data_IF_033973813358
#
_entry.id   IF_033973813358
#
_cell.length_a   1.000
_cell.length_b   1.000
_cell.length_c   1.000
_cell.angle_alpha   90.00
_cell.angle_beta   90.00
_cell.angle_gamma   90.00
#
_symmetry.space_group_name_H-M   'P 1'
#
loop_
_entity.id
_entity.type
_entity.pdbx_description
1 polymer ?
#
# COMPACT_ATOMS: atom_id res chain seq x y z
N UNK A 1 -6.35 17.37 2.79
CA UNK A 1 -7.89 17.13 2.36
C UNK A 1 -7.82 15.19 2.75
N UNK A 2 -9.10 14.91 3.31
CA UNK A 2 -9.27 14.02 3.86
C UNK A 2 -10.36 12.87 2.77
N UNK A 3 -10.50 11.89 2.48
CA UNK A 3 -11.20 10.93 1.98
C UNK A 3 -11.22 9.56 2.14
N UNK A 4 -12.46 9.06 2.39
CA UNK A 4 -12.76 7.91 3.35
C UNK A 4 -12.42 6.56 1.39
N UNK A 5 -11.80 5.69 2.05
CA UNK A 5 -11.81 4.77 0.93
C UNK A 5 -12.23 2.92 1.21
N UNK A 6 -12.53 2.14 0.05
CA UNK A 6 -12.13 0.77 0.71
C UNK A 6 -10.90 0.13 0.49
N UNK A 7 -10.43 -0.72 1.48
CA UNK A 7 -9.36 -1.36 1.27
C UNK A 7 -9.51 -2.70 -0.29
N UNK A 8 -8.53 -2.82 -0.89
CA UNK A 8 -8.30 -3.87 -1.37
C UNK A 8 -6.90 -4.40 -1.28
N UNK A 9 -6.44 -5.89 -1.86
CA UNK A 9 -5.01 -6.10 -2.15
C UNK A 9 -4.88 -6.54 -3.45
N UNK A 10 -3.97 -6.08 -4.36
CA UNK A 10 -3.66 -6.19 -5.64
C UNK A 10 -3.75 -7.53 -6.21
N UNK A 11 -3.54 -8.73 -4.99
CA UNK A 11 -3.84 -10.08 -5.22
C UNK A 11 -4.47 -11.15 -4.13
N UNK A 12 -4.66 -12.04 -4.45
CA UNK A 12 -4.98 -13.38 -3.52
C UNK A 12 -3.85 -13.55 -2.90
N UNK A 13 -2.60 -13.68 -2.92
CA UNK A 13 -1.57 -14.01 -2.69
C UNK A 13 -1.22 -12.84 -1.59
N UNK A 14 -0.84 -11.69 -1.68
CA UNK A 14 -0.86 -10.89 -0.86
C UNK A 14 -1.83 -10.45 0.34
N UNK A 15 -3.36 -10.66 0.32
CA UNK A 15 -4.34 -11.24 1.09
C UNK A 15 -3.96 -12.14 1.62
N UNK A 16 -3.45 -13.21 1.43
CA UNK A 16 -3.36 -14.36 2.14
C UNK A 16 -2.28 -14.50 2.90
N UNK A 17 -1.09 -13.92 2.57
CA UNK A 17 0.02 -13.49 3.19
C UNK A 17 0.46 -12.31 4.69
N UNK A 18 -1.27 -11.81 4.19
CA UNK A 18 -1.34 -10.59 5.17
C UNK A 18 -2.28 -11.63 6.65
N UNK A 19 -3.09 -12.23 6.08
CA UNK A 19 -3.65 -13.09 7.05
C UNK A 19 -3.28 -14.34 7.95
N UNK A 20 -1.63 -15.07 7.40
CA UNK A 20 -0.93 -15.79 7.87
C UNK A 20 -0.19 -14.92 8.73
N UNK A 21 0.07 -13.71 8.61
CA UNK A 21 0.60 -12.96 9.96
C UNK A 21 -0.11 -12.72 11.17
N UNK A 22 -1.33 -13.27 11.16
CA UNK A 22 -2.25 -13.47 12.37
C UNK A 22 -1.21 -14.52 13.15
N UNK A 23 -0.86 -15.67 12.81
CA UNK A 23 -0.08 -16.87 13.62
C UNK A 23 1.32 -16.50 13.46
N UNK A 24 1.79 -15.88 12.56
CA UNK A 24 3.26 -15.86 12.78
C UNK A 24 3.72 -14.52 13.52
N UNK A 25 3.31 -13.17 13.17
CA UNK A 25 3.12 -12.10 13.98
C UNK A 25 2.51 -11.52 13.87
N UNK A 26 1.63 -11.61 15.30
CA UNK A 26 0.58 -10.60 15.46
C UNK A 26 1.31 -9.54 15.83
N UNK A 27 1.75 -8.88 16.26
CA UNK A 27 2.53 -7.50 16.28
C UNK A 27 2.57 -6.76 14.99
N UNK A 28 3.40 -7.46 13.74
CA UNK A 28 3.59 -6.81 12.51
C UNK A 28 1.59 -6.85 11.89
N UNK A 29 0.96 -7.93 12.48
CA UNK A 29 -0.16 -8.11 11.43
C UNK A 29 -1.23 -6.83 12.17
N UNK A 30 -1.03 -6.49 13.20
CA UNK A 30 -1.91 -5.57 13.91
C UNK A 30 -1.23 -4.06 13.36
N UNK A 31 -0.13 -4.21 13.55
CA UNK A 31 0.37 -2.74 12.87
C UNK A 31 0.04 -2.56 11.32
N UNK A 32 0.00 -3.78 10.75
CA UNK A 32 -0.62 -3.49 9.05
C UNK A 32 -2.01 -3.65 9.20
N UNK A 33 -2.77 -3.91 10.49
CA UNK A 33 -4.19 -4.02 10.20
C UNK A 33 -4.53 -2.01 10.87
N UNK A 34 -3.84 -1.79 11.37
CA UNK A 34 -4.29 -0.38 12.32
C UNK A 34 -3.48 0.74 11.03
N UNK A 35 -2.29 0.11 9.68
CA UNK A 35 -2.72 1.29 8.81
C UNK A 35 -3.56 1.07 7.63
N UNK A 36 -4.12 -0.37 7.44
CA UNK A 36 -5.03 -0.29 6.70
C UNK A 36 -6.74 0.82 7.00
N UNK A 37 -6.46 0.51 8.24
CA UNK A 37 -7.46 1.53 9.20
C UNK A 37 -7.38 2.78 8.41
N UNK A 38 -5.89 3.49 9.16
CA UNK A 38 -6.06 5.05 8.65
C UNK A 38 -5.80 4.93 7.40
N UNK A 39 -5.95 4.24 6.05
CA UNK A 39 -5.67 4.40 5.29
C UNK A 39 -7.46 5.13 4.18
N UNK A 40 -8.13 3.54 5.04
CA UNK A 40 -9.71 3.50 4.66
C UNK A 40 -10.14 4.59 5.21
N UNK A 41 -9.61 5.03 6.59
CA UNK A 41 -10.33 6.57 6.86
C UNK A 41 -9.64 7.91 6.11
N UNK A 42 -8.99 7.53 5.80
CA UNK A 42 -8.42 8.69 4.68
C UNK A 42 -7.08 8.44 3.78
N UNK A 43 -7.53 7.95 2.41
CA UNK A 43 -6.85 7.30 0.99
C UNK A 43 -5.58 7.94 1.06
N UNK A 44 -5.32 9.54 1.76
CA UNK A 44 -4.33 10.68 1.41
C UNK A 44 -3.20 10.73 2.70
N UNK A 45 -3.48 9.55 3.59
CA UNK A 45 -2.75 9.92 4.75
C UNK A 45 -1.06 9.39 4.51
N UNK A 46 -1.19 8.66 3.17
CA UNK A 46 0.10 8.15 3.19
C UNK A 46 1.02 9.30 2.54
N UNK A 47 2.25 9.38 2.33
CA UNK A 47 3.18 10.08 1.22
C UNK A 47 2.73 9.74 -0.16
N UNK A 48 2.85 10.89 -1.07
CA UNK A 48 2.65 10.81 -2.34
C UNK A 48 3.89 10.60 -2.77
N UNK A 49 4.38 9.38 -3.93
CA UNK A 49 5.12 9.50 -4.55
C UNK A 49 5.14 10.18 -5.94
N UNK A 50 6.22 11.15 -6.53
CA UNK A 50 6.29 12.07 -7.47
C UNK A 50 6.12 11.11 -8.64
N UNK A 51 5.31 11.45 -9.82
CA UNK A 51 5.19 10.56 -11.46
C UNK A 51 6.13 9.83 -11.55
N UNK A 52 7.40 10.50 -11.79
CA UNK A 52 8.61 9.99 -12.60
C UNK A 52 9.19 9.36 -11.59
N UNK A 53 9.12 9.07 -10.39
CA UNK A 53 10.09 8.12 -9.40
C UNK A 53 8.50 6.89 -9.15
N UNK A 54 8.06 6.76 -9.30
CA UNK A 54 7.07 5.50 -9.60
C UNK A 54 7.70 4.31 -10.13
N UNK A 55 8.08 3.06 -9.80
CA UNK A 55 8.79 1.86 -10.25
C UNK A 55 8.05 1.85 -12.20
N UNK A 56 8.60 1.55 -12.97
CA UNK A 56 8.06 1.19 -14.25
C UNK A 56 7.50 -0.52 -13.82
N UNK A 57 7.53 -1.11 -12.96
CA UNK A 57 7.64 -2.47 -13.22
C UNK A 57 6.41 -3.03 -12.50
N UNK A 58 5.63 -1.57 -11.36
CA UNK A 58 4.13 -1.05 -10.90
C UNK A 58 3.23 -0.96 -12.02
N UNK A 59 4.00 0.54 -12.97
CA UNK A 59 2.84 0.75 -14.09
C UNK A 59 2.94 0.17 -15.19
N UNK A 60 3.43 -0.92 -15.04
CA UNK A 60 3.58 -2.30 -16.31
C UNK A 60 2.25 -3.36 -15.99
N UNK A 61 2.77 -3.69 -14.85
CA UNK A 61 1.87 -4.37 -13.77
C UNK A 61 0.55 -4.19 -14.01
N UNK A 62 0.58 -3.09 -13.26
CA UNK A 62 -0.78 -2.10 -12.10
C UNK A 62 -1.63 -1.35 -13.22
N UNK A 63 -1.29 -0.85 -14.14
CA UNK A 63 -1.23 0.19 -14.57
C UNK A 63 -1.71 1.41 -14.23
N UNK A 64 -1.14 1.66 -13.36
CA UNK A 64 -1.79 2.64 -12.35
C UNK A 64 -1.04 3.71 -12.43
N UNK A 65 -1.39 5.42 -12.06
CA UNK A 65 -0.79 6.22 -12.44
C UNK A 65 -0.51 7.19 -10.79
N UNK A 66 -0.39 6.82 -9.79
CA UNK A 66 -0.63 7.48 -8.55
C UNK A 66 -0.07 6.21 -7.68
N UNK A 67 0.89 6.80 -6.96
CA UNK A 67 1.69 5.96 -5.71
C UNK A 67 2.02 6.14 -4.20
N UNK A 68 2.04 5.56 -2.92
CA UNK A 68 1.27 6.27 -2.00
C UNK A 68 2.40 5.27 -1.12
N UNK A 69 2.74 5.83 -0.15
CA UNK A 69 3.94 5.31 0.91
C UNK A 69 3.52 5.36 2.52
N UNK A 70 2.54 4.31 2.94
CA UNK A 70 2.65 3.99 4.39
C UNK A 70 4.11 3.71 5.13
N UNK A 71 4.71 4.66 5.84
CA UNK A 71 5.30 4.41 7.07
C UNK A 71 5.48 3.19 7.84
N UNK A 72 5.66 2.11 8.08
CA UNK A 72 5.10 1.58 9.33
C UNK A 72 6.81 1.22 10.02
N UNK A 73 6.85 0.63 11.12
CA UNK A 73 7.95 1.06 11.84
C UNK A 73 9.53 0.19 11.14
N UNK A 74 10.42 0.83 12.00
CA UNK A 74 11.40 -0.15 11.75
C UNK A 74 11.70 -0.13 10.24
N UNK A 75 11.82 1.16 9.47
CA UNK A 75 11.98 1.14 8.13
C UNK A 75 11.08 0.36 7.03
N UNK A 76 9.78 -0.32 7.74
CA UNK A 76 9.26 -1.24 6.78
C UNK A 76 7.62 0.27 6.25
N UNK A 77 8.18 -0.44 5.29
CA UNK A 77 6.98 0.37 4.11
C UNK A 77 5.61 -0.44 3.30
N UNK A 78 4.62 0.01 3.56
CA UNK A 78 3.35 -0.40 3.09
C UNK A 78 3.43 0.46 1.57
N UNK A 79 2.80 -0.05 0.45
CA UNK A 79 2.79 1.01 -1.17
C UNK A 79 1.55 0.75 -1.27
N UNK A 80 0.53 1.36 -1.95
CA UNK A 80 -0.46 1.56 -2.51
C UNK A 80 -0.86 2.64 -3.10
N UNK A 81 -2.13 2.42 -4.15
CA UNK A 81 -2.33 3.04 -4.89
C UNK A 81 -4.12 3.65 -4.71
N UNK A 82 -4.50 4.21 -5.69
CA UNK A 82 -5.92 4.98 -5.28
C UNK A 82 -6.57 4.94 -6.68
N UNK A 83 -7.54 4.56 -6.80
CA UNK A 83 -8.38 4.61 -7.90
C UNK A 83 -9.98 4.35 -7.96
N UNK A 84 -10.55 5.22 -8.73
CA UNK A 84 -12.28 5.03 -8.60
C UNK A 84 -12.84 4.36 -10.36
N UNK A 85 -12.99 3.07 -10.11
CA UNK A 85 -13.12 2.49 -11.41
C UNK A 85 -14.62 3.12 -12.26
N UNK A 86 -15.40 3.11 -11.50
CA UNK A 86 -16.55 3.83 -11.34
C UNK A 86 -17.58 5.26 -11.15
N UNK A 87 -16.23 5.94 -10.75
CA UNK A 87 -15.98 7.21 -10.05
C UNK A 87 -17.03 7.79 -9.14
N UNK A 88 -17.41 6.79 -8.45
CA UNK A 88 -18.08 7.24 -7.37
C UNK A 88 -17.15 6.31 -6.35
N UNK A 89 -16.50 4.87 -6.34
CA UNK A 89 -16.31 4.74 -4.98
C UNK A 89 -14.75 4.83 -5.21
N UNK A 90 -14.71 4.98 -3.92
CA UNK A 90 -12.95 5.30 -4.22
C UNK A 90 -12.09 4.25 -3.60
N UNK A 91 -11.35 3.47 -3.83
CA UNK A 91 -10.44 2.06 -3.40
C UNK A 91 -8.56 2.42 -3.01
N UNK A 92 -8.43 2.31 -2.20
CA UNK A 92 -7.31 1.81 -1.78
C UNK A 92 -6.40 0.57 -2.04
N UNK A 93 -5.75 0.49 -3.15
CA UNK A 93 -5.46 -0.98 -3.70
C UNK A 93 -3.81 -1.18 -3.14
N UNK A 94 -3.75 -2.27 -2.22
CA UNK A 94 -2.57 -2.62 -1.32
C UNK A 94 -1.70 -3.32 -2.48
N UNK A 95 -0.15 -2.93 -2.87
CA UNK A 95 0.80 -3.64 -3.68
C UNK A 95 1.38 -4.33 -3.10
N UNK A 96 2.30 -3.80 -2.18
CA UNK A 96 3.15 -5.05 -1.01
C UNK A 96 3.46 -3.63 0.53
N UNK A 97 4.45 -4.97 0.67
CA UNK A 97 5.14 -3.96 2.29
C UNK A 97 6.41 -4.63 2.47
N UNK A 98 7.01 -4.03 2.42
CA UNK A 98 8.34 -4.18 2.40
C UNK A 98 9.61 -3.36 3.51
N UNK A 99 10.44 -4.11 3.71
CA UNK A 99 11.48 -3.55 4.91
C UNK A 99 12.22 -2.52 3.63
N UNK A 100 12.96 -1.67 4.65
CA UNK A 100 14.00 -0.52 3.67
C UNK A 100 15.01 -1.35 2.30
N UNK A 101 15.44 -2.00 2.82
CA UNK A 101 16.30 -2.96 1.72
C UNK A 101 15.73 -2.84 0.77
N UNK A 102 14.75 -3.49 0.71
CA UNK A 102 13.81 -3.62 -0.52
C UNK A 102 13.53 -2.58 -0.66
N UNK A 103 12.89 -1.55 -0.12
CA UNK A 103 12.30 -0.26 -0.61
C UNK A 103 13.17 0.56 -1.65
N UNK A 104 14.38 0.57 -0.62
CA UNK A 104 15.77 1.22 -1.46
C UNK A 104 16.04 0.83 -2.68
N UNK A 105 16.10 -1.23 -2.88
CA UNK A 105 16.30 -1.53 -4.32
C UNK A 105 15.01 -1.43 -5.11
N UNK A 106 13.81 -1.33 -4.56
CA UNK A 106 12.72 -0.55 -5.36
C UNK A 106 12.73 0.38 -6.37
N UNK A 107 12.99 1.19 -5.67
CA UNK A 107 12.91 2.82 -5.88
C UNK A 107 14.72 3.06 -6.72
N UNK A 108 15.19 2.17 -6.77
CA UNK A 108 16.95 2.22 -7.01
C UNK A 108 17.80 3.31 -6.65
N UNK A 109 17.68 3.57 -5.57
CA UNK A 109 18.18 4.71 -4.54
C UNK A 109 19.80 4.57 -3.92
#
# INVERSE_FOLDING_TARGET
MEKEGEIRFADLKLKESFEKLRNFDKEFYEEIQNALNEISNNVFCGRNVKKELIPKEYIQKYNLNNLWIYNLRDGWRLLYFITTPDKIDVLAIILDWMNHKDYERLFKF
#
